data_IF_990209064155
#
_entry.id   IF_990209064155
#
_cell.length_a   1.000
_cell.length_b   1.000
_cell.length_c   1.000
_cell.angle_alpha   90.00
_cell.angle_beta   90.00
_cell.angle_gamma   90.00
#
_symmetry.space_group_name_H-M   'P 1'
#
loop_
_entity.id
_entity.type
_entity.pdbx_description
1 polymer ?
#
# COMPACT_ATOMS: atom_id res chain seq x y z
N UNK A 1 18.86 -13.81 5.42
CA UNK A 1 18.03 -12.66 6.52
C UNK A 1 18.59 -11.08 5.13
N UNK A 2 18.40 -10.60 4.00
CA UNK A 2 19.05 -9.85 4.24
C UNK A 2 18.19 -8.30 4.72
N UNK A 3 18.86 -7.59 5.42
CA UNK A 3 18.17 -6.13 5.77
C UNK A 3 18.61 -5.98 7.11
N UNK A 4 18.96 -6.45 8.09
CA UNK A 4 18.76 -6.37 9.32
C UNK A 4 19.70 -5.63 9.81
N UNK A 5 21.09 -5.84 9.04
CA UNK A 5 22.22 -4.90 9.45
C UNK A 5 21.51 -2.52 9.37
N UNK A 6 20.87 -2.85 8.65
CA UNK A 6 21.00 -1.23 8.38
C UNK A 6 19.71 -1.01 9.46
N UNK A 7 18.73 -1.63 9.91
CA UNK A 7 18.10 -1.32 10.93
C UNK A 7 18.80 -1.28 12.50
N UNK A 8 20.40 -1.90 12.92
CA UNK A 8 20.80 -2.02 13.75
C UNK A 8 21.46 -0.46 13.52
N UNK A 9 22.27 -0.27 12.49
CA UNK A 9 22.70 1.27 11.97
C UNK A 9 22.29 2.47 12.48
N UNK A 10 20.66 2.81 12.16
CA UNK A 10 20.18 3.00 12.47
C UNK A 10 19.39 3.78 13.74
N UNK A 11 19.10 2.47 14.29
CA UNK A 11 19.08 1.99 15.87
C UNK A 11 19.98 2.85 16.52
N UNK A 12 21.17 2.59 16.22
CA UNK A 12 22.63 3.13 17.12
C UNK A 12 22.77 4.56 16.65
N UNK A 13 22.58 5.25 15.12
CA UNK A 13 22.83 6.34 15.20
C UNK A 13 21.71 7.15 15.53
N UNK A 14 19.99 6.68 16.03
CA UNK A 14 19.16 7.43 16.97
C UNK A 14 19.64 7.51 18.45
N UNK A 15 20.31 6.74 18.67
CA UNK A 15 20.77 6.36 20.49
C UNK A 15 21.70 7.76 20.48
N UNK A 16 22.28 7.75 18.98
CA UNK A 16 23.41 9.13 19.73
C UNK A 16 22.69 10.46 19.00
N UNK A 17 21.37 10.40 19.13
CA UNK A 17 20.72 11.70 19.10
C UNK A 17 20.65 12.01 17.47
N UNK A 18 21.50 11.33 16.95
CA UNK A 18 20.74 11.30 14.77
C UNK A 18 19.34 11.06 14.99
N UNK A 19 18.53 12.33 14.66
CA UNK A 19 17.17 11.88 14.43
C UNK A 19 16.56 12.30 13.06
N UNK A 20 17.24 12.69 11.85
CA UNK A 20 17.13 12.99 10.94
C UNK A 20 17.78 12.42 9.98
N UNK A 21 18.04 11.18 10.09
CA UNK A 21 19.21 9.93 9.25
C UNK A 21 18.87 9.66 8.04
N UNK A 22 17.73 10.04 7.70
CA UNK A 22 17.46 10.23 5.89
C UNK A 22 17.96 11.29 5.37
N UNK A 23 17.79 12.68 6.24
CA UNK A 23 19.05 13.80 5.46
C UNK A 23 20.19 13.63 5.41
N UNK A 24 20.83 13.10 7.00
CA UNK A 24 22.32 12.77 6.74
C UNK A 24 22.56 11.98 5.73
N UNK A 25 22.22 10.86 5.68
CA UNK A 25 22.33 9.97 4.62
C UNK A 25 22.10 10.70 3.27
N UNK A 26 20.87 11.31 2.58
CA UNK A 26 21.33 12.20 1.19
C UNK A 26 22.30 13.40 1.58
N UNK A 27 22.79 13.29 2.78
CA UNK A 27 23.95 14.43 2.56
C UNK A 27 24.90 13.60 2.55
N UNK A 28 25.50 12.85 2.38
CA UNK A 28 26.11 12.06 2.26
C UNK A 28 26.65 10.94 1.13
N UNK A 29 25.21 10.77 0.67
CA UNK A 29 25.28 9.62 -0.55
C UNK A 29 23.98 10.74 -1.79
N UNK A 30 23.69 11.04 -1.69
CA UNK A 30 22.63 11.99 -2.87
C UNK A 30 22.48 11.27 -3.84
N UNK A 31 23.67 10.45 -4.61
CA UNK A 31 23.18 9.37 -5.79
C UNK A 31 22.43 7.69 -5.43
N UNK A 32 22.32 7.15 -4.13
CA UNK A 32 21.81 6.40 -3.65
C UNK A 32 20.28 6.23 -3.43
N UNK A 33 19.75 8.03 -3.75
CA UNK A 33 18.42 8.06 -3.57
C UNK A 33 17.79 8.05 -5.31
N UNK A 34 18.54 8.79 -5.93
CA UNK A 34 18.61 8.62 -7.39
C UNK A 34 18.49 7.12 -8.15
N UNK A 35 19.15 6.63 -7.64
CA UNK A 35 19.65 5.14 -8.51
C UNK A 35 18.25 4.51 -7.97
N UNK A 36 17.74 4.50 -6.32
CA UNK A 36 16.80 3.81 -5.47
C UNK A 36 15.89 4.16 -6.44
N UNK A 37 15.61 5.37 -7.13
CA UNK A 37 14.17 6.26 -7.56
C UNK A 37 14.44 5.18 -9.23
N UNK A 38 15.33 5.30 -10.02
CA UNK A 38 15.49 5.06 -11.09
C UNK A 38 15.16 3.35 -11.11
N UNK A 39 15.99 2.48 -10.13
CA UNK A 39 15.08 1.36 -9.94
C UNK A 39 13.83 1.02 -9.68
N UNK A 40 12.96 2.05 -8.85
CA UNK A 40 11.94 2.00 -8.70
C UNK A 40 10.89 2.09 -10.01
N UNK A 41 11.15 2.98 -10.82
CA UNK A 41 10.97 3.38 -12.22
C UNK A 41 11.47 2.61 -13.52
N UNK A 42 12.36 2.06 -13.65
CA UNK A 42 12.12 0.46 -14.27
C UNK A 42 11.56 -0.33 -14.28
N UNK A 43 9.48 -0.14 -14.44
CA UNK A 43 9.15 -1.22 -14.57
C UNK A 43 9.40 -1.94 -15.82
N UNK A 44 9.21 -3.03 -15.91
CA UNK A 44 8.77 -4.21 -16.90
C UNK A 44 7.14 -3.75 -17.63
N UNK A 45 7.60 -2.94 -18.98
CA UNK A 45 5.97 -3.03 -19.56
C UNK A 45 5.21 -4.19 -19.82
N UNK A 46 4.38 -4.94 -18.89
CA UNK A 46 3.80 -6.03 -18.95
C UNK A 46 2.08 -5.61 -19.88
N UNK A 47 2.16 -6.77 -20.90
CA UNK A 47 0.70 -6.52 -21.61
C UNK A 47 -0.44 -7.36 -20.74
N UNK A 48 -0.04 -7.41 -19.41
CA UNK A 48 -0.92 -7.90 -18.59
C UNK A 48 -1.92 -6.88 -17.70
N UNK A 49 -3.48 -6.87 -17.42
CA UNK A 49 -4.31 -5.92 -17.16
C UNK A 49 -4.17 -6.24 -15.28
N UNK A 50 -3.48 -5.75 -14.66
CA UNK A 50 -3.57 -5.91 -12.85
C UNK A 50 -5.21 -5.07 -12.30
N UNK A 51 -5.67 -6.61 -11.96
CA UNK A 51 -6.56 -6.20 -10.90
C UNK A 51 -6.49 -6.36 -9.58
N UNK A 52 -6.74 -5.09 -9.13
CA UNK A 52 -6.32 -5.06 -6.93
C UNK A 52 -7.85 -4.61 -6.48
N UNK A 53 -7.81 -4.94 -5.16
CA UNK A 53 -8.83 -4.63 -4.45
C UNK A 53 -8.50 -4.32 -3.43
N UNK A 54 -9.14 -3.21 -3.07
CA UNK A 54 -8.70 -2.05 -1.74
C UNK A 54 -9.80 -2.59 -0.19
N UNK A 55 -9.16 -3.25 0.59
CA UNK A 55 -9.99 -3.80 1.15
C UNK A 55 -9.71 -3.02 2.87
N UNK A 56 -9.24 -2.08 3.08
CA UNK A 56 -8.96 -1.27 4.20
C UNK A 56 -10.45 -0.70 5.18
N UNK A 57 -11.29 -0.30 3.85
CA UNK A 57 -12.73 0.41 4.29
C UNK A 57 -13.59 -0.54 4.44
N UNK A 58 -13.18 -1.85 4.40
CA UNK A 58 -13.89 -3.16 4.80
C UNK A 58 -14.95 -2.97 6.18
N UNK A 59 -14.19 -2.12 6.84
CA UNK A 59 -15.28 -1.89 8.31
C UNK A 59 -16.03 -0.91 8.30
N UNK A 60 -15.98 0.08 7.05
CA UNK A 60 -17.21 0.65 6.48
C UNK A 60 -18.18 0.21 5.08
N UNK A 61 -17.55 -1.32 5.23
CA UNK A 61 -18.28 -1.73 4.33
C UNK A 61 -18.34 -1.37 2.49
N UNK A 62 -17.14 -0.76 2.26
CA UNK A 62 -16.72 -0.59 1.35
C UNK A 62 -15.22 -1.22 0.66
N UNK A 63 -15.68 -2.04 -0.58
CA UNK A 63 -14.30 -2.42 -1.13
C UNK A 63 -14.23 -1.68 -2.73
N UNK A 64 -13.22 -1.31 -2.69
CA UNK A 64 -12.48 -0.47 -3.47
C UNK A 64 -12.06 -1.32 -4.92
N UNK A 65 -12.03 -1.68 -5.84
CA UNK A 65 -11.85 -2.47 -6.75
C UNK A 65 -11.32 -1.61 -7.95
N UNK A 66 -9.94 -1.53 -8.24
CA UNK A 66 -9.71 -0.71 -9.33
C UNK A 66 -8.57 -1.80 -10.44
N UNK A 67 -8.67 -1.33 -11.60
CA UNK A 67 -7.64 -1.82 -13.04
C UNK A 67 -6.86 -0.86 -13.35
N UNK A 68 -5.58 -0.95 -13.82
CA UNK A 68 -4.41 -0.52 -14.25
C UNK A 68 -3.88 -1.61 -15.11
N UNK A 69 -3.89 -0.76 -16.87
CA UNK A 69 -3.06 -1.42 -17.42
C UNK A 69 -1.90 -1.48 -17.30
N UNK A 70 -0.91 -2.97 -17.50
CA UNK A 70 -0.01 -2.89 -17.53
C UNK A 70 1.29 -2.31 -18.19
N UNK A 71 0.54 -2.01 -19.59
CA UNK A 71 1.37 -0.97 -20.25
C UNK A 71 1.67 0.46 -20.11
N UNK A 72 0.45 1.01 -20.63
CA UNK A 72 0.48 2.32 -20.23
C UNK A 72 0.24 2.91 -19.13
N UNK A 73 -0.21 2.35 -17.33
CA UNK A 73 0.14 2.43 -16.29
C UNK A 73 -1.67 3.42 -16.18
N UNK A 74 -2.45 3.08 -17.27
CA UNK A 74 -3.73 3.96 -17.09
C UNK A 74 -4.87 3.26 -16.10
N UNK A 75 -5.61 3.93 -15.63
CA UNK A 75 -6.76 3.23 -14.71
C UNK A 75 -7.80 2.86 -15.95
N UNK A 76 -7.92 1.89 -15.91
CA UNK A 76 -8.83 0.73 -16.51
C UNK A 76 -10.42 0.93 -16.36
N UNK A 77 -10.33 0.78 -14.93
CA UNK A 77 -11.91 0.62 -14.12
C UNK A 77 -11.47 1.32 -13.05
N UNK A 78 -12.57 1.49 -11.70
CA UNK A 78 -12.62 1.66 -10.52
C UNK A 78 -13.85 2.29 -10.07
N UNK A 79 -14.13 0.97 -9.29
CA UNK A 79 -15.54 0.52 -8.77
C UNK A 79 -15.86 0.51 -7.09
N UNK A 80 -16.68 0.97 -6.52
CA UNK A 80 -16.19 1.13 -4.91
C UNK A 80 -17.82 0.60 -4.72
N UNK A 81 -17.82 -1.16 -4.35
CA UNK A 81 -19.32 -1.75 -4.14
C UNK A 81 -19.41 -1.53 -2.39
N UNK A 82 -20.61 -1.19 -2.23
CA UNK A 82 -20.76 -1.40 -0.56
C UNK A 82 -21.49 -2.48 -0.20
N UNK A 83 -21.07 -3.27 -0.02
CA UNK A 83 -22.07 -5.19 -0.51
C UNK A 83 -21.41 -5.39 1.19
N UNK A 84 -21.86 -5.11 1.89
CA UNK A 84 -21.88 -5.83 3.63
C UNK A 84 -23.47 -6.00 3.66
N UNK A 85 -23.99 -7.24 2.99
CA UNK A 85 -25.76 -7.41 3.09
C UNK A 85 -25.94 -7.92 4.76
N UNK A 86 -25.54 -7.30 6.19
CA UNK A 86 -25.30 -7.71 7.30
C UNK A 86 -26.51 -6.80 8.36
N UNK A 87 -27.10 -6.03 7.58
CA UNK A 87 -28.39 -5.31 8.45
C UNK A 87 -29.51 -6.28 7.79
N UNK A 88 -30.54 -6.64 8.48
CA UNK A 88 -30.85 -7.16 9.83
C UNK A 88 -30.83 -8.59 9.62
N UNK A 89 -30.20 -8.93 10.61
CA UNK A 89 -30.01 -10.19 11.49
C UNK A 89 -30.89 -10.03 12.50
N UNK A 90 -31.57 -10.39 13.16
CA UNK A 90 -32.82 -10.15 14.42
C UNK A 90 -33.59 -9.24 14.10
N UNK A 91 -34.94 -9.46 14.86
CA UNK A 91 -36.31 -9.28 15.30
C UNK A 91 -37.15 -8.97 13.48
N UNK A 92 -37.99 -9.82 12.79
CA UNK A 92 -39.18 -10.35 14.19
C UNK A 92 -39.07 -12.31 14.28
N UNK A 93 -38.93 -13.13 15.44
CA UNK A 93 -38.95 -14.26 15.54
C UNK A 93 -40.14 -14.23 16.47
N UNK A 94 -40.88 -13.58 16.82
CA UNK A 94 -42.02 -13.45 17.64
C UNK A 94 -43.17 -12.52 17.90
N UNK A 95 -44.32 -12.89 16.81
CA UNK A 95 -45.83 -12.19 17.04
C UNK A 95 -46.05 -12.99 15.66
N UNK A 96 -46.91 -13.59 15.64
CA UNK A 96 -47.82 -14.34 16.44
C UNK A 96 -48.21 -15.63 15.65
N UNK A 97 -48.28 -16.94 16.46
CA UNK A 97 -49.64 -17.64 16.23
C UNK A 97 -50.87 -16.84 16.67
#
# INVERSE_FOLDING_TARGET
>A
MPNSGETYVIGALRNRGIRRIREAINTVDPGRRYLKQKKTKQKKYTYLWHIDSHHKLRRWRFVIHGGIDGYSRYIVYLQCSKNNKSETVTKPFFRGS
#
